data_IF_753023031081
#
_entry.id   IF_753023031081
#
_cell.length_a   1.000
_cell.length_b   1.000
_cell.length_c   1.000
_cell.angle_alpha   90.00
_cell.angle_beta   90.00
_cell.angle_gamma   90.00
#
_symmetry.space_group_name_H-M   'P 1'
#
loop_
_entity.id
_entity.type
_entity.pdbx_description
1 polymer ?
#
# COMPACT_ATOMS: atom_id res chain seq x y z
N UNK A 1 27.33 -8.17 -2.42
CA UNK A 1 27.70 -6.82 -2.07
C UNK A 1 27.33 -5.85 -0.37
N UNK A 2 27.97 -4.87 -0.73
CA UNK A 2 28.67 -4.18 0.20
C UNK A 2 26.98 -3.09 0.04
N UNK A 3 26.43 -2.63 1.61
CA UNK A 3 25.84 -1.30 1.24
C UNK A 3 25.48 -0.39 0.71
N UNK A 4 26.90 0.08 0.64
CA UNK A 4 27.01 1.40 -0.23
C UNK A 4 27.14 1.17 -1.67
N UNK A 5 27.40 -0.15 -2.06
CA UNK A 5 27.68 -0.34 -3.60
C UNK A 5 26.00 -0.57 -3.96
N UNK A 6 25.30 -0.99 -3.08
CA UNK A 6 23.84 -1.36 -3.30
C UNK A 6 22.98 0.15 -3.65
N UNK A 7 23.10 1.03 -2.83
CA UNK A 7 22.80 2.47 -3.14
C UNK A 7 23.32 3.21 -4.30
N UNK A 8 24.52 2.78 -4.43
CA UNK A 8 25.21 3.60 -5.72
C UNK A 8 24.66 2.86 -7.41
N UNK A 9 24.87 1.79 -6.92
CA UNK A 9 24.11 0.84 -8.06
C UNK A 9 22.65 1.42 -8.49
N UNK A 10 21.45 1.49 -7.76
CA UNK A 10 20.31 1.89 -7.78
C UNK A 10 19.98 3.17 -8.32
N UNK A 11 20.37 3.89 -7.22
CA UNK A 11 20.49 5.23 -7.51
C UNK A 11 20.97 6.07 -9.05
N UNK A 12 22.00 4.98 -9.46
CA UNK A 12 22.72 5.17 -11.11
C UNK A 12 21.41 5.05 -12.10
N UNK A 13 20.83 3.10 -11.75
CA UNK A 13 20.29 2.47 -12.73
C UNK A 13 18.97 3.02 -13.16
N UNK A 14 18.09 3.24 -11.82
CA UNK A 14 16.61 4.13 -11.53
C UNK A 14 16.83 4.88 -11.97
N UNK A 15 17.52 6.15 -11.64
CA UNK A 15 18.08 7.37 -12.10
C UNK A 15 17.76 7.63 -13.68
N UNK A 16 18.75 6.91 -14.15
CA UNK A 16 18.89 6.30 -15.98
C UNK A 16 17.68 5.97 -16.40
N UNK A 17 17.11 4.87 -15.70
CA UNK A 17 15.81 4.23 -16.57
C UNK A 17 14.53 4.98 -16.94
N UNK A 18 14.34 5.43 -15.50
CA UNK A 18 13.19 6.13 -15.10
C UNK A 18 12.87 7.76 -16.02
N UNK A 19 13.97 8.16 -16.17
CA UNK A 19 14.39 9.08 -16.99
C UNK A 19 14.29 8.93 -18.45
N UNK A 20 14.81 8.05 -18.82
CA UNK A 20 14.48 7.76 -20.48
C UNK A 20 13.26 6.94 -20.49
N UNK A 21 12.63 6.19 -19.70
CA UNK A 21 11.42 6.06 -20.11
C UNK A 21 10.21 7.11 -19.92
N UNK A 22 10.24 7.82 -19.17
CA UNK A 22 10.06 9.54 -18.75
C UNK A 22 10.23 10.37 -20.07
N UNK A 23 11.37 10.58 -20.85
CA UNK A 23 11.72 11.68 -21.93
C UNK A 23 10.93 11.08 -22.78
N UNK A 24 10.62 9.57 -23.18
CA UNK A 24 10.72 9.02 -24.36
C UNK A 24 9.16 8.56 -24.81
N UNK A 25 8.72 7.88 -23.91
CA UNK A 25 7.69 7.13 -24.04
C UNK A 25 5.88 8.01 -23.79
N UNK A 26 6.10 8.63 -23.06
CA UNK A 26 5.07 9.93 -22.93
C UNK A 26 5.05 10.70 -24.30
N UNK A 27 6.33 10.88 -25.18
CA UNK A 27 6.35 11.78 -26.30
C UNK A 27 5.95 11.06 -27.39
N UNK A 28 6.61 10.27 -27.73
CA UNK A 28 7.07 9.61 -28.76
C UNK A 28 6.21 8.43 -29.12
N UNK A 29 5.50 7.64 -27.70
CA UNK A 29 4.86 6.35 -28.30
C UNK A 29 3.15 6.93 -27.69
N UNK A 30 2.62 8.00 -27.63
CA UNK A 30 1.76 8.66 -26.71
C UNK A 30 0.28 7.89 -27.20
N UNK A 31 0.57 7.68 -28.68
CA UNK A 31 -0.46 7.19 -28.94
C UNK A 31 -0.78 5.33 -29.50
N UNK A 32 0.46 4.98 -28.87
CA UNK A 32 0.04 3.84 -28.29
C UNK A 32 0.34 3.33 -26.95
N UNK A 33 0.61 4.40 -26.02
CA UNK A 33 0.21 4.02 -24.36
C UNK A 33 -1.08 3.48 -24.18
N UNK A 34 -1.54 2.53 -23.44
CA UNK A 34 -3.16 2.51 -22.78
C UNK A 34 -3.52 4.19 -22.11
N UNK A 35 -2.50 5.08 -21.70
CA UNK A 35 -3.24 6.31 -21.48
C UNK A 35 -1.46 6.68 -20.51
N UNK A 36 -2.28 7.86 -19.36
CA UNK A 36 -1.26 8.45 -18.65
C UNK A 36 0.20 7.48 -18.47
N UNK A 37 0.90 7.36 -18.41
CA UNK A 37 1.92 6.58 -17.32
C UNK A 37 2.48 7.50 -16.15
N UNK A 38 2.29 6.70 -14.75
CA UNK A 38 2.77 7.03 -13.60
C UNK A 38 4.14 6.74 -13.57
N UNK A 39 4.88 7.29 -12.35
CA UNK A 39 6.42 6.86 -11.79
C UNK A 39 6.37 7.08 -10.38
N UNK A 40 7.60 6.53 -10.12
CA UNK A 40 7.86 6.51 -8.20
C UNK A 40 8.29 7.78 -7.69
N UNK A 41 7.89 8.30 -6.61
CA UNK A 41 8.67 8.88 -6.59
C UNK A 41 9.56 9.20 -5.13
N UNK A 42 9.93 7.90 -4.75
CA UNK A 42 10.56 7.46 -3.53
C UNK A 42 11.39 5.97 -3.89
N UNK A 43 13.16 5.59 -4.03
CA UNK A 43 13.18 4.77 -3.74
C UNK A 43 13.88 4.67 -2.31
N UNK A 44 13.28 3.12 -2.19
CA UNK A 44 13.86 2.63 -0.49
C UNK A 44 14.95 1.51 -0.48
N UNK A 45 15.71 2.16 -0.13
CA UNK A 45 16.88 0.72 0.06
C UNK A 45 16.83 0.40 1.80
N UNK A 46 16.96 -0.64 1.97
CA UNK A 46 16.47 -1.69 2.92
C UNK A 46 17.46 -2.46 2.81
N UNK A 47 18.30 -2.08 4.51
CA UNK A 47 19.29 -2.93 4.67
C UNK A 47 18.96 -3.87 5.38
N UNK A 48 19.62 -5.75 5.95
CA UNK A 48 19.38 -6.75 6.72
C UNK A 48 19.97 -7.38 7.17
N UNK A 49 20.18 -8.10 7.93
CA UNK A 49 21.97 -9.04 7.83
C UNK A 49 22.33 -10.08 6.85
N UNK A 50 20.97 -10.17 6.11
CA UNK A 50 21.38 -11.52 5.03
C UNK A 50 21.33 -10.82 3.50
N UNK A 51 20.20 -9.95 3.41
CA UNK A 51 19.21 -9.36 2.21
C UNK A 51 19.88 -7.81 2.39
N UNK A 52 19.75 -7.31 0.86
CA UNK A 52 19.55 -5.72 0.54
C UNK A 52 18.15 -5.42 -0.42
N UNK A 53 17.22 -5.08 -0.02
CA UNK A 53 16.04 -4.65 -0.51
C UNK A 53 15.76 -3.49 -1.45
N UNK A 54 15.31 -3.40 -2.42
CA UNK A 54 15.02 -2.30 -2.88
C UNK A 54 13.28 -2.15 -2.99
N UNK A 55 12.98 -0.75 -2.82
CA UNK A 55 11.67 -0.91 -3.26
C UNK A 55 11.39 0.83 -3.83
N UNK A 56 10.05 0.47 -4.97
CA UNK A 56 9.85 1.77 -5.75
C UNK A 56 8.39 2.18 -5.18
N UNK A 57 8.24 3.48 -4.61
CA UNK A 57 7.06 3.55 -3.85
C UNK A 57 6.85 5.13 -4.29
N UNK A 58 5.30 5.23 -3.99
CA UNK A 58 4.51 6.27 -4.41
C UNK A 58 3.99 6.52 -5.75
N UNK A 59 3.25 7.00 -6.18
CA UNK A 59 3.06 7.20 -8.13
C UNK A 59 2.80 8.63 -8.03
N UNK A 60 2.99 9.32 -9.45
CA UNK A 60 2.97 10.63 -9.72
C UNK A 60 3.06 10.49 -10.90
N UNK A 61 2.27 11.24 -11.61
CA UNK A 61 1.85 11.64 -13.22
C UNK A 61 3.20 12.17 -13.85
N UNK A 62 3.50 13.24 -12.72
CA UNK A 62 5.21 13.66 -13.65
C UNK A 62 6.51 13.13 -12.90
N UNK A 63 7.30 12.75 -13.97
CA UNK A 63 8.36 12.27 -13.44
C UNK A 63 9.52 13.29 -12.77
N UNK A 64 9.81 12.81 -11.22
CA UNK A 64 10.99 13.38 -10.91
C UNK A 64 12.04 12.46 -10.50
N UNK A 65 12.95 12.43 -10.65
CA UNK A 65 13.95 11.77 -10.02
C UNK A 65 13.80 11.06 -8.30
N UNK A 66 13.68 9.75 -8.43
CA UNK A 66 13.00 9.20 -7.05
C UNK A 66 13.66 9.72 -6.09
N UNK A 67 13.34 10.39 -4.97
CA UNK A 67 13.96 10.38 -3.74
C UNK A 67 14.71 8.95 -3.45
N UNK A 68 15.93 9.23 -2.25
CA UNK A 68 16.42 7.93 -1.97
C UNK A 68 16.11 7.98 -0.64
N UNK A 69 15.80 7.10 0.01
CA UNK A 69 15.64 6.79 1.41
C UNK A 69 16.41 5.10 1.91
N UNK A 70 17.42 5.29 2.93
CA UNK A 70 18.46 4.04 3.35
C UNK A 70 17.25 3.92 4.72
N UNK A 71 17.11 2.55 5.16
CA UNK A 71 16.59 2.13 6.35
C UNK A 71 16.96 0.56 7.04
N UNK A 72 16.80 0.00 7.77
CA UNK A 72 17.14 -0.90 7.66
C UNK A 72 15.96 -1.85 8.71
N UNK A 73 16.03 -3.33 8.41
CA UNK A 73 15.42 -4.13 8.92
C UNK A 73 15.93 -5.12 9.74
N UNK A 74 15.37 -6.10 10.69
CA UNK A 74 15.97 -7.33 11.34
C UNK A 74 16.16 -8.07 10.54
N UNK A 75 15.10 -8.62 9.50
CA UNK A 75 15.22 -9.62 8.46
C UNK A 75 14.44 -9.11 6.88
N UNK A 76 14.54 -10.33 6.71
CA UNK A 76 13.62 -9.96 5.18
C UNK A 76 12.45 -10.62 5.55
N UNK A 77 12.27 -11.44 6.22
CA UNK A 77 10.65 -11.63 6.83
C UNK A 77 9.98 -10.84 7.63
N UNK A 78 10.85 -9.91 8.18
CA UNK A 78 10.09 -8.88 9.00
C UNK A 78 9.65 -7.38 8.08
N UNK A 79 10.89 -7.40 6.89
CA UNK A 79 10.12 -6.71 6.04
C UNK A 79 8.75 -6.97 5.63
N UNK A 80 8.60 -8.16 5.34
CA UNK A 80 7.80 -8.48 3.90
C UNK A 80 6.60 -9.05 4.78
N UNK A 81 6.69 -8.97 6.13
CA UNK A 81 5.57 -9.56 7.50
C UNK A 81 5.48 -10.71 7.31
N UNK A 82 6.20 -11.61 7.21
CA UNK A 82 5.96 -13.07 7.92
C UNK A 82 6.47 -13.84 9.00
N UNK A 83 5.18 -14.19 9.50
CA UNK A 83 5.74 -14.86 10.64
C UNK A 83 5.94 -16.71 10.49
N UNK A 84 5.95 -17.16 12.06
CA UNK A 84 6.23 -18.27 12.05
C UNK A 84 4.97 -19.62 11.15
N UNK A 85 5.29 -20.07 10.50
CA UNK A 85 3.60 -21.10 9.89
C UNK A 85 3.77 -21.37 8.82
N UNK A 86 2.65 -21.88 8.04
CA UNK A 86 2.90 -22.54 6.83
C UNK A 86 2.62 -21.30 5.63
N UNK A 87 3.36 -21.14 4.18
CA UNK A 87 3.39 -20.57 3.74
C UNK A 87 2.87 -20.65 2.44
N UNK A 88 2.28 -19.45 1.75
CA UNK A 88 1.50 -19.57 -0.10
C UNK A 88 2.90 -20.03 -1.26
N UNK A 89 3.50 -19.31 -0.67
CA UNK A 89 4.97 -19.71 -1.52
C UNK A 89 6.18 -19.49 -1.43
N UNK A 90 7.07 -20.30 -1.16
CA UNK A 90 8.55 -21.01 -1.39
C UNK A 90 9.14 -20.08 -2.27
N UNK A 91 10.40 -18.78 -1.89
CA UNK A 91 10.71 -18.38 -2.79
C UNK A 91 12.52 -19.25 -2.84
N UNK A 92 12.30 -19.87 -3.40
CA UNK A 92 13.69 -20.65 -3.63
C UNK A 92 14.38 -20.15 -4.93
N UNK A 93 16.06 -19.60 -5.18
CA UNK A 93 16.74 -19.52 -6.49
C UNK A 93 16.12 -18.01 -6.85
N UNK A 94 15.67 -18.10 -7.80
CA UNK A 94 15.12 -17.29 -8.81
C UNK A 94 14.14 -16.67 -8.73
N UNK A 95 13.17 -15.88 -8.55
CA UNK A 95 11.60 -15.50 -8.86
C UNK A 95 11.12 -14.45 -8.70
N UNK A 96 10.22 -14.19 -9.76
CA UNK A 96 9.39 -13.44 -10.97
C UNK A 96 7.94 -13.25 -10.53
N UNK A 97 7.62 -12.79 -9.97
CA UNK A 97 6.01 -11.80 -9.93
C UNK A 97 6.05 -10.67 -10.47
N UNK A 98 5.51 -10.88 -11.12
CA UNK A 98 4.42 -9.69 -12.37
C UNK A 98 3.14 -9.53 -12.84
N UNK A 99 2.46 -8.18 -12.34
CA UNK A 99 1.21 -8.66 -12.09
C UNK A 99 0.45 -9.44 -11.94
N UNK A 100 1.09 -9.76 -10.37
CA UNK A 100 0.54 -10.90 -9.73
C UNK A 100 -0.27 -10.65 -8.04
N UNK A 101 -0.65 -11.63 -7.97
CA UNK A 101 -1.72 -11.25 -6.81
C UNK A 101 -1.10 -12.82 -5.46
N UNK A 102 -0.39 -12.42 -4.93
CA UNK A 102 -0.19 -13.79 -3.95
C UNK A 102 -0.80 -13.63 -2.65
N UNK A 103 -1.83 -14.99 -2.37
CA UNK A 103 -2.76 -14.42 -1.06
C UNK A 103 -3.22 -15.78 -0.63
N UNK A 104 -3.26 -15.50 0.65
CA UNK A 104 -3.41 -16.86 1.93
C UNK A 104 -4.68 -17.04 1.19
N UNK A 105 -5.82 -18.02 0.91
CA UNK A 105 -7.06 -18.52 0.77
C UNK A 105 -7.79 -17.77 1.16
N UNK A 106 -8.09 -17.56 2.48
CA UNK A 106 -8.86 -16.37 3.65
C UNK A 106 -8.62 -15.09 2.58
N UNK A 107 -7.46 -14.61 2.46
CA UNK A 107 -7.36 -13.17 2.51
C UNK A 107 -7.89 -12.92 0.76
N UNK A 108 -7.95 -14.03 -0.21
CA UNK A 108 -8.15 -13.74 -1.57
C UNK A 108 -9.91 -13.74 -1.53
N UNK A 109 -10.64 -14.21 -0.75
CA UNK A 109 -12.17 -14.78 -0.39
C UNK A 109 -12.45 -13.05 -0.07
N UNK A 110 -12.23 -12.55 1.22
CA UNK A 110 -11.79 -11.55 1.98
C UNK A 110 -11.98 -10.15 0.84
N UNK A 111 -11.19 -10.29 -0.35
CA UNK A 111 -10.91 -9.13 -1.32
C UNK A 111 -11.93 -8.69 -2.11
N UNK A 112 -12.68 -9.58 -2.48
CA UNK A 112 -13.83 -9.16 -3.57
C UNK A 112 -14.80 -8.44 -2.62
N UNK A 113 -15.07 -9.42 -1.07
CA UNK A 113 -16.23 -8.90 -0.20
C UNK A 113 -16.15 -7.64 0.08
N UNK A 114 -14.94 -6.87 0.22
CA UNK A 114 -14.27 -5.48 1.11
C UNK A 114 -13.73 -4.86 0.25
N UNK A 115 -13.65 -4.99 -1.05
CA UNK A 115 -12.94 -3.70 -2.57
C UNK A 115 -14.05 -4.23 -3.45
N UNK A 116 -14.78 -3.20 -3.93
CA UNK A 116 -15.26 -4.07 -5.39
C UNK A 116 -14.39 -3.81 -6.44
N UNK A 117 -13.33 -3.10 -6.43
CA UNK A 117 -12.60 -2.96 -7.78
C UNK A 117 -11.25 -3.58 -7.72
N UNK A 118 -11.10 -4.74 -6.54
CA UNK A 118 -10.05 -5.37 -6.77
C UNK A 118 -9.69 -6.68 -7.89
N UNK A 119 -10.94 -7.34 -8.21
CA UNK A 119 -11.18 -7.79 -9.45
C UNK A 119 -10.12 -7.19 -10.38
N UNK A 120 -10.45 -5.84 -10.43
CA UNK A 120 -9.37 -5.40 -12.01
C UNK A 120 -7.89 -4.91 -11.57
N UNK A 121 -7.18 -5.62 -10.54
CA UNK A 121 -6.01 -5.74 -10.38
C UNK A 121 -5.59 -6.93 -9.78
N UNK A 122 -5.84 -8.16 -9.84
CA UNK A 122 -5.45 -9.21 -9.92
C UNK A 122 -5.43 -9.84 -11.28
N UNK A 123 -3.69 -10.31 -10.98
CA UNK A 123 -3.13 -10.63 -12.21
C UNK A 123 -2.72 -11.87 -12.01
N UNK A 124 -1.81 -12.60 -12.06
CA UNK A 124 -1.28 -14.29 -11.96
C UNK A 124 -1.67 -14.37 -10.21
N UNK A 125 -2.50 -15.70 -10.10
CA UNK A 125 -2.81 -15.93 -8.92
C UNK A 125 -1.98 -16.72 -8.44
N UNK A 126 -1.51 -16.78 -7.28
CA UNK A 126 -0.76 -18.00 -6.52
C UNK A 126 -1.50 -17.90 -4.99
N UNK A 127 -2.43 -18.85 -4.93
CA UNK A 127 -3.30 -18.71 -3.51
C UNK A 127 -3.34 -19.92 -2.98
N UNK A 128 -2.93 -19.89 -1.76
CA UNK A 128 -2.81 -21.10 -1.06
C UNK A 128 -3.23 -21.43 0.56
N UNK A 129 -3.84 -22.27 1.28
CA UNK A 129 -4.09 -22.88 2.40
C UNK A 129 -2.57 -22.40 3.20
N UNK A 130 -2.55 -21.63 3.51
CA UNK A 130 -1.56 -20.77 4.48
C UNK A 130 -1.66 -20.07 5.59
N UNK A 131 -0.81 -19.75 6.36
CA UNK A 131 -1.00 -18.62 7.37
C UNK A 131 -0.12 -17.30 7.13
N UNK A 132 1.00 -17.54 6.11
CA UNK A 132 1.85 -16.47 5.87
C UNK A 132 1.71 -16.40 4.29
N UNK A 133 2.09 -15.61 3.68
CA UNK A 133 2.25 -15.52 2.34
C UNK A 133 3.54 -15.84 1.50
N UNK A 134 5.26 -15.40 2.39
CA UNK A 134 6.37 -15.79 1.62
C UNK A 134 7.07 -16.26 2.76
N UNK A 135 7.65 -17.22 1.77
CA UNK A 135 9.19 -17.75 2.60
C UNK A 135 10.68 -17.18 2.17
N UNK A 136 11.32 -16.86 2.41
CA UNK A 136 12.62 -16.48 1.84
C UNK A 136 13.28 -17.66 1.97
N UNK A 137 13.94 -18.70 0.80
CA UNK A 137 15.03 -19.09 1.17
C UNK A 137 16.45 -19.17 0.57
N UNK A 138 17.30 -19.93 0.70
CA UNK A 138 18.77 -19.12 0.51
C UNK A 138 18.58 -18.95 -1.34
N UNK A 139 18.52 -17.85 -2.03
CA UNK A 139 18.44 -17.59 -3.28
C UNK A 139 18.82 -16.06 -3.54
N UNK A 140 18.91 -16.27 -4.50
CA UNK A 140 19.91 -14.81 -5.03
C UNK A 140 18.88 -13.51 -5.31
N UNK A 141 17.93 -13.93 -5.78
CA UNK A 141 16.48 -12.72 -6.10
C UNK A 141 15.49 -12.85 -5.90
N UNK A 142 14.60 -12.25 -5.02
CA UNK A 142 13.06 -12.36 -5.41
C UNK A 142 12.74 -10.95 -6.23
N UNK A 143 11.85 -10.75 -6.76
CA UNK A 143 11.01 -9.60 -7.83
C UNK A 143 9.85 -9.40 -7.45
N UNK A 144 9.22 -8.76 -6.97
CA UNK A 144 7.70 -8.23 -7.39
C UNK A 144 7.76 -6.94 -7.98
N UNK A 145 6.96 -7.24 -9.03
CA UNK A 145 6.95 -5.99 -9.88
C UNK A 145 4.86 -6.13 -10.26
N UNK A 146 4.55 -5.01 -9.63
CA UNK A 146 2.65 -4.74 -9.71
C UNK A 146 2.26 -5.52 -9.03
N UNK A 147 2.85 -6.67 -8.05
CA UNK A 147 1.99 -7.71 -7.07
C UNK A 147 1.05 -6.81 -5.80
N UNK A 148 0.22 -7.73 -5.45
CA UNK A 148 -0.71 -7.48 -4.48
C UNK A 148 -0.54 -8.53 -3.65
N UNK A 149 0.26 -8.48 -2.37
CA UNK A 149 0.10 -9.28 -1.71
C UNK A 149 -1.30 -9.10 -0.41
N UNK A 150 -2.01 -10.19 -0.29
CA UNK A 150 -3.16 -10.83 0.51
C UNK A 150 -3.32 -11.39 1.66
N UNK A 151 -2.78 -11.35 2.57
CA UNK A 151 -3.07 -11.83 4.07
C UNK A 151 -4.11 -12.19 4.67
N UNK A 152 -4.91 -13.20 5.05
CA UNK A 152 -6.36 -13.39 6.01
C UNK A 152 -5.76 -14.31 6.98
N UNK A 153 -6.29 -13.81 8.22
CA UNK A 153 -6.73 -14.72 9.10
C UNK A 153 -7.91 -14.36 10.02
N UNK A 154 -8.56 -15.27 10.25
CA UNK A 154 -10.12 -14.91 10.61
C UNK A 154 -10.95 -13.85 9.76
N UNK A 155 -11.47 -12.70 10.66
CA UNK A 155 -12.06 -11.29 10.32
C UNK A 155 -10.78 -10.55 9.78
N UNK A 156 -10.12 -10.81 9.93
CA UNK A 156 -8.64 -9.72 9.85
C UNK A 156 -8.04 -10.03 8.20
N UNK A 157 -7.57 -8.66 8.04
CA UNK A 157 -7.31 -8.51 6.35
C UNK A 157 -5.85 -7.80 6.47
N UNK A 158 -4.81 -8.14 5.78
CA UNK A 158 -3.79 -7.07 5.03
C UNK A 158 -3.42 -7.37 4.00
N UNK A 159 -3.80 -5.99 3.24
CA UNK A 159 -4.03 -6.00 1.85
C UNK A 159 -2.67 -4.75 1.73
N UNK A 160 -1.60 -5.39 0.70
CA UNK A 160 -0.29 -4.07 0.19
C UNK A 160 -0.25 -4.46 -0.98
N UNK A 161 -0.30 -3.64 -2.46
CA UNK A 161 0.14 -3.25 -3.48
C UNK A 161 1.59 -3.08 -3.51
N UNK A 162 2.36 -3.58 -4.09
CA UNK A 162 4.05 -3.44 -4.14
C UNK A 162 4.45 -2.93 -5.53
N UNK A 163 4.57 -1.86 -5.60
CA UNK A 163 4.80 -1.26 -6.88
C UNK A 163 5.75 -2.04 -7.94
N UNK A 164 7.16 -1.98 -7.05
CA UNK A 164 8.03 -2.71 -7.78
C UNK A 164 8.92 -3.08 -6.57
N UNK A 165 9.40 -4.20 -5.57
CA UNK A 165 10.30 -4.72 -5.12
C UNK A 165 11.22 -5.67 -5.17
N UNK A 166 12.77 -5.60 -5.11
CA UNK A 166 13.30 -6.43 -5.35
C UNK A 166 14.31 -6.91 -4.11
N UNK A 167 14.42 -7.80 -3.39
CA UNK A 167 15.20 -8.36 -2.57
C UNK A 167 16.38 -9.40 -2.89
N UNK A 168 17.54 -8.90 -2.44
CA UNK A 168 18.58 -9.53 -2.79
C UNK A 168 19.75 -9.99 -2.04
N UNK A 169 19.56 -11.07 -2.33
CA UNK A 169 21.06 -11.91 -1.21
C UNK A 169 22.26 -10.72 -0.97
N UNK A 170 23.05 -10.41 0.07
CA UNK A 170 24.15 -10.03 0.15
C UNK A 170 25.15 -10.65 -0.22
N UNK A 171 25.44 -11.95 -0.57
CA UNK A 171 26.21 -12.45 -1.15
C UNK A 171 25.94 -12.08 -2.68
N UNK A 172 25.24 -11.78 -3.01
CA UNK A 172 24.99 -11.36 -4.57
C UNK A 172 26.45 -9.84 -4.97
N UNK A 173 27.77 -10.31 -5.87
CA UNK A 173 28.14 -9.49 -6.80
C UNK A 173 27.63 -8.53 -6.89
N UNK A 174 28.12 -7.21 -7.23
CA UNK A 174 27.92 -6.19 -7.98
C UNK A 174 27.66 -6.09 -9.45
N UNK A 175 28.41 -6.15 -10.30
CA UNK A 175 28.51 -6.57 -11.73
C UNK A 175 27.41 -7.98 -11.82
N UNK A 176 26.93 -9.17 -11.14
CA UNK A 176 26.14 -9.96 -11.45
C UNK A 176 24.71 -9.27 -11.41
N UNK A 177 24.89 -8.36 -10.31
CA UNK A 177 23.08 -7.61 -9.65
C UNK A 177 23.37 -6.43 -11.38
N UNK A 178 23.62 -5.73 -11.26
CA UNK A 178 23.68 -4.94 -12.87
C UNK A 178 23.47 -5.58 -14.21
N UNK A 179 23.92 -6.66 -14.33
CA UNK A 179 23.85 -7.75 -15.56
C UNK A 179 22.23 -7.81 -15.16
N UNK A 180 22.07 -8.41 -13.95
CA UNK A 180 20.33 -8.69 -13.73
C UNK A 180 19.33 -7.65 -14.07
N UNK A 181 19.67 -6.41 -13.59
CA UNK A 181 19.19 -5.31 -13.51
C UNK A 181 18.60 -4.87 -15.21
N UNK A 182 19.70 -4.56 -15.83
CA UNK A 182 19.80 -4.31 -17.61
C UNK A 182 19.15 -5.66 -18.34
N UNK A 183 19.05 -6.96 -17.85
CA UNK A 183 18.65 -7.63 -18.28
C UNK A 183 17.57 -7.92 -17.94
N UNK A 184 16.79 -8.00 -16.94
CA UNK A 184 15.15 -7.92 -16.54
C UNK A 184 14.57 -6.54 -17.27
N UNK A 185 15.18 -5.35 -17.32
CA UNK A 185 14.81 -4.29 -17.85
C UNK A 185 14.45 -4.38 -19.30
N UNK A 186 15.74 -4.28 -20.13
CA UNK A 186 15.61 -5.21 -21.46
C UNK A 186 14.63 -6.25 -22.01
N UNK A 187 14.25 -7.14 -20.86
CA UNK A 187 13.33 -8.43 -21.24
C UNK A 187 11.73 -7.85 -20.83
N UNK A 188 11.64 -6.91 -20.54
CA UNK A 188 10.17 -6.13 -20.79
C UNK A 188 9.64 -5.78 -21.80
N UNK A 189 8.31 -5.60 -22.15
CA UNK A 189 7.47 -4.75 -23.28
C UNK A 189 8.07 -3.35 -23.13
N UNK A 190 8.33 -3.02 -24.19
CA UNK A 190 8.63 -1.54 -25.00
C UNK A 190 8.13 -0.20 -24.22
N UNK A 191 6.34 -0.68 -24.09
CA UNK A 191 5.73 0.21 -24.03
C UNK A 191 5.11 0.09 -21.82
N UNK A 192 6.21 -0.88 -21.27
CA UNK A 192 5.84 -1.25 -19.79
C UNK A 192 7.36 -1.56 -19.45
N UNK A 193 7.93 -0.46 -19.42
CA UNK A 193 9.07 -0.55 -18.33
C UNK A 193 8.60 -0.89 -16.85
N UNK A 194 9.98 -1.52 -16.29
CA UNK A 194 10.10 -1.63 -14.99
C UNK A 194 9.78 -0.53 -14.42
N UNK A 195 8.94 -0.68 -13.10
CA UNK A 195 8.93 0.72 -12.19
C UNK A 195 7.89 1.79 -13.22
N UNK A 196 7.47 1.59 -13.95
CA UNK A 196 6.32 2.58 -14.20
C UNK A 196 5.17 1.76 -14.53
N UNK A 197 4.12 2.45 -14.69
CA UNK A 197 2.50 1.99 -14.90
C UNK A 197 1.40 2.80 -16.23
N UNK A 198 1.08 2.32 -17.21
CA UNK A 198 0.25 3.41 -17.76
C UNK A 198 -1.25 2.69 -17.58
N UNK A 199 -1.74 3.75 -17.35
CA UNK A 199 -3.26 3.59 -16.73
C UNK A 199 -4.14 3.96 -18.12
N UNK A 200 -5.20 3.27 -17.99
CA UNK A 200 -6.40 3.00 -19.36
C UNK A 200 -7.76 3.84 -19.26
N UNK A 201 -7.09 5.67 -18.41
CA UNK A 201 -7.74 6.05 -18.39
C UNK A 201 -7.70 7.64 -18.67
N UNK A 202 -8.66 8.45 -19.09
CA UNK A 202 -8.69 9.68 -19.60
C UNK A 202 -7.39 10.73 -18.73
N UNK A 203 -6.79 11.19 -19.07
CA UNK A 203 -5.78 12.11 -18.29
C UNK A 203 -6.45 13.68 -17.08
N UNK A 204 -7.69 13.37 -17.76
CA UNK A 204 -8.44 14.57 -16.78
C UNK A 204 -9.09 14.08 -15.64
N UNK A 205 -9.18 12.76 -15.87
CA UNK A 205 -9.52 11.98 -14.65
C UNK A 205 -8.65 11.76 -13.38
N UNK A 206 -7.35 11.17 -13.95
CA UNK A 206 -6.41 11.70 -13.27
C UNK A 206 -5.97 12.94 -12.60
N UNK A 207 -6.29 14.01 -13.22
CA UNK A 207 -5.98 15.19 -12.64
C UNK A 207 -6.66 16.13 -10.92
N UNK A 208 -7.77 15.42 -11.47
CA UNK A 208 -8.93 15.51 -10.11
C UNK A 208 -8.54 15.31 -9.09
N UNK A 209 -7.58 13.82 -9.10
CA UNK A 209 -7.13 13.37 -7.72
C UNK A 209 -6.13 13.54 -6.97
N UNK A 210 -6.09 13.47 -5.67
CA UNK A 210 -4.79 14.00 -5.04
C UNK A 210 -3.80 12.50 -5.17
N UNK A 211 -3.30 12.29 -5.57
CA UNK A 211 -1.76 11.27 -5.85
C UNK A 211 -0.45 11.55 -5.47
N UNK A 212 -0.67 11.43 -4.09
CA UNK A 212 0.68 11.68 -2.97
C UNK A 212 0.64 10.53 -2.93
N UNK A 213 2.27 10.53 -2.74
CA UNK A 213 2.72 8.99 -1.43
C UNK A 213 2.51 9.52 -0.43
N UNK A 214 2.05 8.36 0.54
CA UNK A 214 2.19 8.64 2.29
C UNK A 214 2.97 7.87 2.61
N UNK A 215 4.33 7.43 1.64
CA UNK A 215 5.39 6.51 1.74
C UNK A 215 6.40 7.12 2.69
N UNK A 216 6.84 6.78 3.60
CA UNK A 216 8.04 7.55 5.32
C UNK A 216 7.72 9.22 4.93
N UNK A 217 6.04 9.73 5.19
CA UNK A 217 5.91 10.82 5.21
C UNK A 217 5.87 12.08 4.41
N UNK A 218 5.84 11.37 3.07
CA UNK A 218 6.24 12.05 1.93
C UNK A 218 4.84 13.08 1.56
N UNK A 219 4.95 14.48 1.60
CA UNK A 219 4.45 14.96 1.52
C UNK A 219 2.86 15.79 2.64
N UNK A 220 2.84 14.75 3.68
CA UNK A 220 1.65 14.52 4.68
C UNK A 220 2.05 15.65 6.06
N UNK A 221 3.14 16.29 6.19
CA UNK A 221 3.95 16.22 7.43
C UNK A 221 3.59 17.60 7.73
N UNK A 222 2.72 18.76 6.85
CA UNK A 222 1.64 19.84 7.83
C UNK A 222 0.42 19.83 7.17
N UNK A 223 -0.58 18.36 6.93
CA UNK A 223 -2.15 18.21 6.45
C UNK A 223 -2.35 17.70 7.89
N UNK A 224 -3.75 17.97 8.24
CA UNK A 224 -4.40 17.34 9.21
C UNK A 224 -4.90 16.14 9.03
N UNK A 225 -5.84 15.72 9.71
CA UNK A 225 -6.17 14.13 9.92
C UNK A 225 -8.03 14.82 8.60
N UNK A 226 -8.45 15.73 9.08
CA UNK A 226 -9.56 16.30 8.52
C UNK A 226 -9.47 17.18 6.84
N UNK A 227 -7.82 17.96 7.58
CA UNK A 227 -7.49 18.20 5.58
C UNK A 227 -7.14 16.68 4.66
N UNK A 228 -6.92 15.85 5.11
CA UNK A 228 -6.26 14.42 4.79
C UNK A 228 -7.69 13.99 3.95
N UNK A 229 -8.52 13.74 4.92
CA UNK A 229 -10.13 13.17 4.53
C UNK A 229 -10.50 13.85 3.56
N UNK A 230 -10.58 15.50 3.51
CA UNK A 230 -11.37 15.90 2.49
C UNK A 230 -10.79 15.73 1.64
N UNK A 231 -9.89 15.89 0.87
CA UNK A 231 -8.42 16.15 -0.07
C UNK A 231 -9.03 14.78 -1.02
N UNK A 232 -8.79 13.40 0.37
CA UNK A 232 -8.95 12.14 -0.65
C UNK A 232 -10.14 11.62 -0.62
N UNK A 233 -11.63 11.91 -0.56
CA UNK A 233 -12.81 11.70 -0.09
C UNK A 233 -13.02 10.47 -1.36
N UNK A 234 -12.60 11.09 -2.61
CA UNK A 234 -13.51 10.55 -3.84
C UNK A 234 -12.39 9.37 -4.13
N UNK A 235 -11.50 8.96 -3.63
CA UNK A 235 -10.32 7.75 -3.36
C UNK A 235 -11.04 7.01 -2.81
N UNK A 236 -11.16 7.58 -1.21
CA UNK A 236 -11.83 6.40 -0.31
C UNK A 236 -13.07 6.52 -0.60
N UNK A 237 -13.92 7.22 -0.91
CA UNK A 237 -15.39 6.31 -1.49
C UNK A 237 -15.20 5.26 -2.25
N UNK A 238 -14.63 5.63 -3.95
CA UNK A 238 -14.86 5.00 -5.08
C UNK A 238 -13.95 3.70 -4.45
N UNK A 239 -12.97 3.48 -3.73
CA UNK A 239 -12.11 1.97 -2.97
C UNK A 239 -13.04 1.58 -1.89
N UNK A 240 -13.67 1.93 -1.51
CA UNK A 240 -14.68 1.34 -0.17
C UNK A 240 -16.19 0.81 -1.11
N UNK A 241 -16.46 1.54 -2.26
CA UNK A 241 -18.22 1.54 -2.46
C UNK A 241 -18.67 2.45 -2.04
N UNK A 242 -18.27 3.11 -1.11
CA UNK A 242 -18.88 4.27 -0.19
C UNK A 242 -19.59 5.58 -1.27
N UNK A 243 -20.90 5.65 -0.37
CA UNK A 243 -22.08 6.84 -0.46
C UNK A 243 -21.88 8.26 0.05
N UNK A 244 -20.93 8.10 1.51
CA UNK A 244 -21.07 9.13 2.29
C UNK A 244 -19.74 8.65 3.22
N UNK A 245 -19.29 9.95 3.70
CA UNK A 245 -17.65 10.10 4.30
C UNK A 245 -18.22 11.51 5.44
N UNK A 246 -18.21 10.65 6.65
CA UNK A 246 -18.21 11.24 7.99
C UNK A 246 -16.51 11.28 8.40
N UNK A 247 -16.09 12.80 8.40
CA UNK A 247 -14.69 13.30 9.25
C UNK A 247 -15.16 13.91 10.52
N UNK A 248 -13.75 12.70 11.32
CA UNK A 248 -13.60 12.55 12.86
C UNK A 248 -14.95 12.91 13.59
N UNK A 249 -16.09 11.86 13.59
CA UNK A 249 -17.33 12.25 14.29
C UNK A 249 -16.87 12.49 15.57
N UNK A 250 -17.00 13.07 16.49
CA UNK A 250 -17.46 12.42 18.21
C UNK A 250 -18.56 11.93 18.90
N UNK A 251 -18.19 10.47 18.98
CA UNK A 251 -19.03 9.72 19.58
C UNK A 251 -18.43 9.69 21.36
N UNK A 252 -19.06 10.53 22.14
CA UNK A 252 -18.84 10.64 23.45
C UNK A 252 -17.33 10.60 23.28
N UNK A 253 -16.59 9.63 24.43
CA UNK A 253 -15.14 9.96 24.68
C UNK A 253 -14.46 9.59 23.75
N UNK A 254 -15.26 8.76 22.22
CA UNK A 254 -14.46 8.41 21.09
C UNK A 254 -14.09 9.17 20.14
N UNK A 255 -13.69 9.11 19.14
CA UNK A 255 -13.42 10.05 18.17
C UNK A 255 -12.55 9.29 16.97
N UNK A 256 -13.18 8.49 15.86
CA UNK A 256 -12.48 7.72 14.53
C UNK A 256 -12.32 8.76 14.07
N UNK A 257 -11.04 8.60 13.08
CA UNK A 257 -10.91 9.16 12.25
C UNK A 257 -12.47 9.85 11.34
N UNK A 258 -12.75 8.50 10.67
CA UNK A 258 -13.81 8.70 9.98
C UNK A 258 -14.81 7.69 9.91
N UNK A 259 -16.15 7.86 9.58
CA UNK A 259 -17.19 6.59 9.60
C UNK A 259 -17.58 7.22 8.06
N UNK A 260 -17.50 5.85 7.22
CA UNK A 260 -17.85 5.60 5.74
C UNK A 260 -19.02 4.89 5.67
N UNK A 261 -20.11 5.43 4.98
CA UNK A 261 -21.60 4.44 4.67
C UNK A 261 -21.14 3.79 3.24
N UNK A 262 -21.35 2.56 2.87
CA UNK A 262 -21.24 2.19 1.87
C UNK A 262 -22.36 2.03 1.30
N UNK A 263 -22.66 1.61 -0.10
CA UNK A 263 -23.95 1.81 -1.00
C UNK A 263 -24.64 0.67 -0.54
N UNK A 264 -24.37 -0.67 0.31
CA UNK A 264 -25.08 -1.78 0.39
C UNK A 264 -25.39 -1.49 1.89
N UNK A 265 -25.27 -0.71 2.72
CA UNK A 265 -25.91 -0.08 3.80
C UNK A 265 -25.03 -0.34 5.02
N UNK A 266 -23.67 -0.89 4.25
CA UNK A 266 -22.79 -1.27 5.62
C UNK A 266 -21.91 -0.10 5.92
N UNK A 267 -21.48 -0.28 7.09
CA UNK A 267 -20.02 1.04 7.43
C UNK A 267 -18.88 0.63 7.35
N UNK A 268 -17.76 1.25 7.16
CA UNK A 268 -16.19 0.87 7.78
C UNK A 268 -15.79 2.15 8.72
N UNK A 269 -15.75 2.08 10.34
CA UNK A 269 -15.42 3.40 11.45
C UNK A 269 -13.55 3.31 11.18
N UNK A 270 -12.74 3.59 10.63
CA UNK A 270 -12.12 4.52 9.70
C UNK A 270 -10.47 5.20 11.09
N UNK A 271 -9.40 4.72 11.04
CA UNK A 271 -7.73 5.46 11.88
C UNK A 271 -7.12 5.43 10.76
N UNK A 272 -6.41 6.42 11.04
CA UNK A 272 -5.24 6.69 9.96
C UNK A 272 -4.13 7.02 10.81
N UNK A 273 -3.32 5.81 10.43
CA UNK A 273 -1.96 5.93 11.32
C UNK A 273 -0.97 6.53 10.08
N UNK A 274 -1.04 7.28 9.35
CA UNK A 274 -0.52 7.99 8.63
C UNK A 274 0.26 9.27 9.25
N UNK A 275 1.36 9.67 8.75
CA UNK A 275 1.97 11.08 9.74
C UNK A 275 1.59 12.30 9.03
N UNK A 276 0.29 12.87 9.73
CA UNK A 276 -0.14 14.09 9.43
C UNK A 276 -0.33 14.33 10.68
N UNK A 277 -0.82 15.64 10.62
CA UNK A 277 -0.40 16.65 11.68
C UNK A 277 -1.83 15.80 12.51
N UNK A 278 -1.75 15.84 14.05
CA UNK A 278 -2.47 16.02 14.92
C UNK A 278 -2.89 17.74 15.88
N UNK A 279 -3.95 17.66 16.37
CA UNK A 279 -4.93 19.33 17.02
C UNK A 279 -5.32 18.61 17.67
N UNK A 280 -4.60 18.35 19.28
CA UNK A 280 -4.72 18.08 20.79
C UNK A 280 -4.39 19.01 21.36
N UNK A 281 -5.66 19.55 21.97
CA UNK A 281 -5.93 20.86 23.01
C UNK A 281 -5.21 22.24 21.83
N UNK A 282 -5.44 22.37 20.84
CA UNK A 282 -5.15 23.68 19.87
C UNK A 282 -3.74 23.35 19.98
N UNK A 283 -3.09 22.62 20.00
CA UNK A 283 -1.23 22.25 20.09
C UNK A 283 -1.63 21.51 18.59
N UNK A 284 -0.82 22.18 17.33
CA UNK A 284 -0.17 21.29 16.48
C UNK A 284 0.78 20.10 16.98
N UNK A 285 0.66 18.73 16.70
CA UNK A 285 1.39 17.52 17.15
C UNK A 285 1.43 17.15 16.15
N UNK A 286 3.02 16.43 15.73
CA UNK A 286 3.21 15.88 14.47
C UNK A 286 2.76 14.36 15.06
N UNK A 287 1.65 13.78 14.65
CA UNK A 287 1.08 12.09 14.93
C UNK A 287 2.18 11.51 14.79
N UNK A 288 2.83 10.81 16.23
CA UNK A 288 4.15 10.51 15.71
C UNK A 288 4.14 8.59 15.48
N UNK A 289 4.68 8.34 14.99
CA UNK A 289 4.94 6.98 14.64
C UNK A 289 4.98 6.00 16.43
N UNK A 290 4.34 6.33 17.63
CA UNK A 290 4.86 6.39 18.50
C UNK A 290 3.83 5.04 19.08
N UNK A 291 2.48 5.00 18.46
CA UNK A 291 1.95 4.13 18.57
C UNK A 291 1.79 2.96 17.77
N UNK A 292 2.47 1.70 18.06
CA UNK A 292 2.40 0.46 17.53
C UNK A 292 1.20 0.40 17.07
N UNK A 293 1.14 -0.07 15.49
CA UNK A 293 -0.35 -0.37 14.44
C UNK A 293 -1.26 -1.17 15.22
N UNK A 294 -0.60 -1.96 16.10
CA UNK A 294 -1.04 -3.15 17.00
C UNK A 294 -1.86 -2.54 18.20
N UNK A 295 -1.36 -1.36 18.37
CA UNK A 295 -2.38 -0.48 19.82
C UNK A 295 -3.34 0.51 18.86
N UNK A 296 -2.90 0.94 17.61
CA UNK A 296 -4.46 1.59 16.90
C UNK A 296 -5.03 0.61 16.61
N UNK A 297 -5.01 -0.61 15.95
CA UNK A 297 -5.52 -1.70 15.69
C UNK A 297 -6.56 -2.21 16.58
N UNK A 298 -6.22 -2.01 18.26
CA UNK A 298 -6.62 -2.59 19.69
C UNK A 298 -7.81 -1.32 20.28
N UNK A 299 -7.54 0.23 19.82
CA UNK A 299 -7.65 0.98 20.02
C UNK A 299 -9.62 0.97 19.13
N UNK A 300 -9.57 0.20 17.96
CA UNK A 300 -10.28 -0.06 16.78
C UNK A 300 -11.74 -0.97 17.47
N UNK A 301 -10.57 -1.87 18.15
CA UNK A 301 -12.03 -2.89 18.74
C UNK A 301 -13.05 -2.38 19.68
N UNK A 302 -12.72 -0.85 20.40
CA UNK A 302 -13.62 -0.02 21.31
C UNK A 302 -14.77 0.86 20.33
N UNK A 303 -14.44 0.55 19.07
CA UNK A 303 -15.78 1.22 18.09
C UNK A 303 -16.57 -0.13 18.15
N UNK A 304 -16.54 -1.41 17.66
CA UNK A 304 -17.40 -2.43 17.90
C UNK A 304 -18.40 -2.74 19.16
N UNK A 305 -17.34 -2.50 20.38
CA UNK A 305 -18.57 -2.30 21.91
C UNK A 305 -19.46 -1.11 21.67
N UNK A 306 -18.76 0.30 21.40
CA UNK A 306 -19.61 1.02 21.59
C UNK A 306 -20.63 1.15 20.49
N UNK A 307 -20.73 0.61 19.02
CA UNK A 307 -22.02 0.50 18.01
C UNK A 307 -22.59 -0.66 18.46
N UNK A 308 -22.16 -1.56 18.94
CA UNK A 308 -23.00 -3.14 19.68
C UNK A 308 -24.17 -2.65 20.59
N UNK A 309 -24.28 -0.97 21.24
CA UNK A 309 -25.33 -0.70 22.23
C UNK A 309 -26.28 0.11 21.22
N UNK A 310 -27.05 -0.19 21.21
CA UNK A 310 -28.97 0.23 20.63
C UNK A 310 -28.41 2.06 20.60
N UNK A 311 -28.82 2.35 21.95
CA UNK A 311 -28.62 3.84 22.50
C UNK A 311 -27.58 4.45 22.01
N UNK A 312 -26.35 3.88 21.93
CA UNK A 312 -25.08 4.48 21.05
C UNK A 312 -25.12 4.94 19.54
N UNK A 313 -26.13 3.79 19.23
CA UNK A 313 -26.48 3.63 17.68
C UNK A 313 -27.54 4.78 17.41
N UNK A 314 -28.51 4.90 18.06
CA UNK A 314 -29.55 5.80 18.21
C UNK A 314 -28.72 7.34 18.47
N UNK A 315 -28.36 7.47 19.28
CA UNK A 315 -27.71 8.94 19.47
C UNK A 315 -26.40 9.64 17.78
N UNK A 316 -25.91 8.36 17.30
CA UNK A 316 -25.47 8.50 16.47
C UNK A 316 -26.26 9.02 15.04
N UNK A 317 -27.07 8.00 15.01
CA UNK A 317 -28.50 7.78 13.84
C UNK A 317 -29.09 9.70 14.14
N UNK A 318 -29.10 10.36 15.11
CA UNK A 318 -29.47 11.14 15.72
C UNK A 318 -28.95 12.82 15.41
N UNK A 319 -27.51 12.36 15.55
CA UNK A 319 -26.21 13.21 15.04
C UNK A 319 -25.99 13.83 14.32
N UNK A 320 -25.76 12.65 13.30
CA UNK A 320 -25.28 12.59 12.19
C UNK A 320 -25.92 12.16 10.86
N UNK A 321 -26.96 11.38 11.13
CA UNK A 321 -28.31 11.01 10.65
C UNK A 321 -27.42 10.02 9.37
N UNK A 322 -26.50 8.64 10.54
CA UNK A 322 -25.57 7.53 9.79
C UNK A 322 -26.34 6.50 10.98
N UNK A 323 -27.08 5.04 10.16
CA UNK A 323 -27.49 3.94 11.34
C UNK A 323 -26.13 3.08 10.76
N UNK A 324 -25.14 3.23 12.02
CA UNK A 324 -23.84 2.21 11.75
C UNK A 324 -24.03 0.70 12.84
N UNK A 325 -24.41 -0.05 11.77
CA UNK A 325 -24.84 -1.64 12.38
C UNK A 325 -23.43 -2.86 12.27
N UNK A 326 -23.06 -2.98 13.09
CA UNK A 326 -21.54 -3.87 12.57
C UNK A 326 -20.38 -3.47 11.84
N UNK A 327 -19.80 -2.63 12.01
CA UNK A 327 -19.17 -1.22 10.91
C UNK A 327 -17.85 -2.45 10.95
N UNK A 328 -16.96 -3.14 9.47
CA UNK A 328 -15.62 -3.17 9.39
C UNK A 328 -14.97 -2.26 10.01
N UNK A 329 -13.63 -2.49 10.56
CA UNK A 329 -12.59 -1.93 11.74
C UNK A 329 -11.72 -1.74 10.39
N UNK A 330 -11.18 -0.33 9.84
CA UNK A 330 -10.22 -0.19 9.02
C UNK A 330 -8.93 0.73 9.56
N UNK A 331 -8.16 -0.13 9.57
CA UNK A 331 -6.76 1.19 9.73
C UNK A 331 -6.06 1.05 8.93
N UNK A 332 -6.16 2.48 8.20
CA UNK A 332 -5.18 2.77 7.06
C UNK A 332 -3.42 3.10 7.62
N UNK A 333 -2.82 2.82 6.99
CA UNK A 333 -1.07 2.75 7.27
C UNK A 333 -0.63 3.23 6.75
N UNK A 334 1.05 3.57 6.48
CA UNK A 334 1.91 3.84 5.78
C UNK A 334 2.44 2.50 5.41
N UNK A 335 2.40 2.78 3.90
CA UNK A 335 3.14 1.37 2.96
C UNK A 335 4.59 0.72 4.04
N UNK A 336 4.83 1.04 4.94
CA UNK A 336 6.51 0.87 5.53
C UNK A 336 5.95 0.01 6.40
N UNK A 337 4.97 0.15 7.08
CA UNK A 337 5.02 -1.04 8.14
C UNK A 337 4.06 -1.84 7.64
N UNK A 338 4.58 -3.43 7.37
CA UNK A 338 4.58 -4.55 7.69
C UNK A 338 3.99 -4.91 9.11
N UNK A 339 2.66 -5.57 9.17
CA UNK A 339 2.12 -6.18 10.27
C UNK A 339 1.25 -7.20 10.00
N UNK A 340 0.86 -8.36 11.15
CA UNK A 340 0.35 -9.39 11.24
C UNK A 340 -1.34 -8.47 11.48
N UNK A 341 -2.13 -8.73 10.91
CA UNK A 341 -3.23 -7.61 10.88
C UNK A 341 -3.84 -8.43 12.50
N UNK A 342 -4.64 -7.44 13.23
CA UNK A 342 -4.98 -7.82 14.73
C UNK A 342 -6.84 -8.32 14.13
N UNK A 343 -7.15 -9.20 15.34
CA UNK A 343 -8.06 -9.83 14.88
C UNK A 343 -9.76 -8.97 14.73
N UNK A 344 -10.10 -8.95 14.18
CA UNK A 344 -11.19 -8.47 13.05
C UNK A 344 -10.91 -6.92 12.62
N UNK A 345 -9.60 -6.65 12.19
CA UNK A 345 -8.94 -5.25 11.62
C UNK A 345 -8.62 -5.96 10.33
N UNK A 346 -8.84 -4.75 9.53
CA UNK A 346 -7.85 -4.44 8.68
C UNK A 346 -6.84 -3.48 8.18
N UNK A 347 -6.17 -4.06 7.33
CA UNK A 347 -5.17 -3.03 7.56
C UNK A 347 -5.00 -2.71 6.20
N UNK A 348 -4.88 -1.73 5.73
CA UNK A 348 -4.34 -1.14 4.29
C UNK A 348 -3.65 -0.18 3.88
N UNK A 349 -2.45 -0.29 3.34
CA UNK A 349 -2.00 1.09 2.94
C UNK A 349 -2.49 2.18 2.06
N UNK A 350 -1.94 3.18 2.33
CA UNK A 350 -2.58 4.15 1.39
C UNK A 350 -2.44 4.06 -0.09
N UNK A 351 -0.95 3.35 -0.39
CA UNK A 351 -0.80 3.51 -2.03
C UNK A 351 -1.38 1.83 -2.52
N UNK A 352 -1.86 1.06 -1.67
CA UNK A 352 -3.10 0.33 -2.00
C UNK A 352 -4.16 0.65 -2.49
N UNK A 353 -4.77 1.40 -1.42
CA UNK A 353 -6.11 2.63 -1.49
C UNK A 353 -5.69 2.90 -3.08
N UNK A 354 -4.94 3.58 -2.83
CA UNK A 354 -4.72 4.76 -4.53
C UNK A 354 -4.89 3.65 -5.84
N UNK A 355 -3.81 2.97 -5.80
CA UNK A 355 -4.36 1.59 -6.74
C UNK A 355 -5.77 0.65 -7.01
N UNK A 356 -6.49 0.61 -6.03
CA UNK A 356 -8.01 0.04 -5.37
C UNK A 356 -8.38 0.69 -6.00
N UNK A 357 -8.47 2.53 -6.28
CA UNK A 357 -9.22 3.56 -6.91
C UNK A 357 -8.82 3.76 -8.23
N UNK A 358 -7.47 3.69 -8.72
CA UNK A 358 -7.23 3.49 -9.86
C UNK A 358 -7.72 1.82 -11.20
N UNK A 359 -7.66 0.97 -9.81
CA UNK A 359 -8.33 0.11 -11.07
C UNK A 359 -9.95 0.16 -10.83
N UNK A 360 -10.50 1.01 -10.38
CA UNK A 360 -12.11 1.13 -10.54
C UNK A 360 -12.82 2.08 -12.06
N UNK A 361 -11.25 2.69 -12.21
CA UNK A 361 -11.75 3.74 -13.38
C UNK A 361 -11.23 2.71 -14.78
#
# INVERSE_FOLDING_TARGET
MKPTEFVKVNAQFWGEHLKEAAGHLPVSHRGELPGPMLFPRMMVLTETPDWNILELVGLSREYRSPEVRRQKRASVEEYFGVADGTVVANLEGQNWFKDATIATEQGRQSLDKRFPTAANMLGTEVVGPADELLRFAPGNYSTFDRTLLVHGSGDSLRAHWVFFALAIHRSEPVDKYLDFLRNYSNSQPHLDPIGTISLPVDPAELKADAFESTYLAHGLQDTTVDGFLEKHESILLSTFGGTRLLRQPSLDDLQPDFILERADGRHIVGRLELPVVDVVNGKKRRRSFRTPVLDSAAELARYTEYFGTADNRSQVKSKYDVEVTDPRQLLIVPSQETVVPAVGVEIVDYDTILRLHLAGK
#
